data_IF_473387715268
#
_entry.id   IF_473387715268
#
_cell.length_a   1.000
_cell.length_b   1.000
_cell.length_c   1.000
_cell.angle_alpha   90.00
_cell.angle_beta   90.00
_cell.angle_gamma   90.00
#
_symmetry.space_group_name_H-M   'P 1'
#
loop_
_entity.id
_entity.type
_entity.pdbx_description
1 polymer ?
#
# COMPACT_ATOMS: atom_id res chain seq x y z
N UNK A 1 -6.93 -12.60 -3.54
CA UNK A 1 -6.74 -10.94 -2.69
C UNK A 1 -6.07 -10.36 -3.99
N UNK A 2 -4.67 -11.15 -4.38
CA UNK A 2 -3.90 -10.55 -5.14
C UNK A 2 -4.85 -10.06 -6.89
N UNK A 3 -5.44 -11.32 -7.31
CA UNK A 3 -5.95 -11.54 -8.50
C UNK A 3 -7.23 -10.66 -8.85
N UNK A 4 -7.88 -10.25 -7.65
CA UNK A 4 -9.16 -9.31 -7.72
C UNK A 4 -8.45 -7.99 -7.33
N UNK A 5 -7.36 -7.83 -6.93
CA UNK A 5 -6.96 -5.64 -7.11
C UNK A 5 -6.38 -5.81 -7.76
N UNK A 6 -5.74 -7.13 -9.41
CA UNK A 6 -5.10 -7.10 -10.17
C UNK A 6 -6.21 -6.30 -11.33
N UNK A 7 -7.18 -7.23 -11.52
CA UNK A 7 -8.38 -6.55 -12.15
C UNK A 7 -9.20 -5.17 -11.97
N UNK A 8 -8.76 -4.49 -10.70
CA UNK A 8 -8.96 -3.08 -10.55
C UNK A 8 -8.23 -2.07 -11.01
N UNK A 9 -7.28 -2.43 -10.79
CA UNK A 9 -6.15 -1.37 -11.00
C UNK A 9 -4.58 -2.41 -11.03
N UNK A 10 -3.76 -2.13 -12.50
CA UNK A 10 -2.65 -2.77 -11.92
C UNK A 10 -1.53 -2.73 -10.81
N UNK A 11 -1.52 -1.16 -10.57
CA UNK A 11 -0.69 -0.48 -9.41
C UNK A 11 -0.67 -0.41 -8.45
N UNK A 12 -1.98 -1.49 -8.40
CA UNK A 12 -3.10 -1.96 -6.83
C UNK A 12 -1.99 -2.57 -6.01
N UNK A 13 -1.34 -3.25 -6.41
CA UNK A 13 -0.61 -4.68 -5.60
C UNK A 13 0.64 -3.60 -5.74
N UNK A 14 1.12 -2.98 -6.11
CA UNK A 14 2.56 -2.12 -6.36
C UNK A 14 2.11 -0.85 -5.06
N UNK A 15 0.99 -0.23 -4.69
CA UNK A 15 1.29 0.39 -3.78
C UNK A 15 0.65 -0.19 -2.22
N UNK A 16 0.23 -1.45 -2.26
CA UNK A 16 0.17 -1.88 -1.49
C UNK A 16 1.59 -2.95 -0.45
N UNK A 17 2.55 -3.18 -1.68
CA UNK A 17 3.43 -3.73 -1.23
C UNK A 17 4.88 -2.31 -1.11
N UNK A 18 4.72 -1.66 -2.04
CA UNK A 18 5.73 -0.23 -1.86
C UNK A 18 5.47 0.90 -1.46
N UNK A 19 3.88 1.09 -1.22
CA UNK A 19 3.37 2.72 -1.00
C UNK A 19 3.04 3.41 -2.10
N UNK A 20 2.39 4.40 -1.17
CA UNK A 20 1.82 5.46 -2.53
C UNK A 20 2.95 6.11 -3.33
N UNK A 21 1.94 5.72 -5.24
CA UNK A 21 2.74 6.18 -6.51
C UNK A 21 3.25 7.85 -5.51
N UNK A 22 4.17 7.72 -6.47
CA UNK A 22 4.83 9.36 -6.65
C UNK A 22 4.38 9.64 -8.23
N UNK A 23 4.01 10.87 -8.33
CA UNK A 23 3.29 11.08 -9.75
C UNK A 23 4.84 11.87 -10.01
N UNK A 24 5.28 11.35 -11.43
CA UNK A 24 6.31 12.16 -11.83
C UNK A 24 6.29 13.00 -13.36
N UNK A 25 7.13 13.96 -13.54
CA UNK A 25 7.07 14.70 -14.87
C UNK A 25 8.79 14.30 -15.05
N UNK A 26 8.69 14.18 -16.48
CA UNK A 26 10.42 14.75 -16.94
C UNK A 26 10.65 16.11 -16.74
N UNK A 27 11.91 15.95 -16.42
CA UNK A 27 12.70 17.11 -16.05
C UNK A 27 13.57 17.64 -17.56
N UNK A 28 13.16 18.18 -18.12
CA UNK A 28 13.72 18.31 -19.67
C UNK A 28 14.99 19.53 -19.41
N UNK A 29 14.52 20.77 -18.13
CA UNK A 29 15.98 21.30 -18.22
C UNK A 29 17.11 20.61 -17.83
N UNK A 30 17.05 19.80 -16.61
CA UNK A 30 18.02 18.83 -16.66
C UNK A 30 18.76 18.15 -17.49
N UNK A 31 17.87 17.10 -18.13
CA UNK A 31 18.05 15.92 -18.83
C UNK A 31 18.89 16.11 -19.73
N UNK A 32 18.99 17.71 -20.75
CA UNK A 32 19.15 18.31 -22.00
C UNK A 32 20.81 18.57 -21.20
N UNK A 33 21.05 19.05 -20.02
CA UNK A 33 22.56 19.20 -19.57
C UNK A 33 22.95 18.13 -18.73
N UNK A 34 22.37 16.73 -18.44
CA UNK A 34 23.09 15.72 -17.97
C UNK A 34 23.22 14.98 -19.09
N UNK A 35 22.35 14.71 -19.89
CA UNK A 35 22.27 13.62 -21.05
C UNK A 35 21.45 12.42 -20.52
N UNK A 36 20.92 12.43 -19.26
CA UNK A 36 20.11 11.23 -18.84
C UNK A 36 18.89 11.68 -18.69
N UNK A 37 18.09 10.90 -18.51
CA UNK A 37 16.56 10.70 -18.43
C UNK A 37 16.16 11.08 -16.63
N UNK A 38 16.13 12.15 -16.43
CA UNK A 38 15.78 13.06 -14.91
C UNK A 38 14.12 12.94 -15.03
N UNK A 39 13.69 12.97 -13.73
CA UNK A 39 12.42 13.24 -13.35
C UNK A 39 11.78 13.87 -11.76
N UNK A 40 11.19 14.61 -12.00
CA UNK A 40 10.54 15.32 -11.01
C UNK A 40 9.38 15.01 -10.05
N UNK A 41 8.84 15.36 -8.92
CA UNK A 41 7.54 15.40 -8.52
C UNK A 41 6.63 16.32 -9.53
N UNK A 42 5.38 15.72 -9.95
CA UNK A 42 4.08 17.08 -10.20
C UNK A 42 3.63 17.53 -8.60
N UNK A 43 3.59 18.96 -9.07
CA UNK A 43 2.81 19.51 -8.32
C UNK A 43 1.05 18.93 -8.16
N UNK A 44 0.56 19.39 -6.98
CA UNK A 44 -0.88 18.73 -7.25
C UNK A 44 -1.79 19.73 -8.53
N UNK A 45 -1.44 21.35 -8.41
CA UNK A 45 -1.63 21.93 -9.54
C UNK A 45 -1.72 21.40 -11.10
N UNK A 46 -0.66 20.53 -11.44
CA UNK A 46 -0.16 20.12 -12.52
C UNK A 46 -1.03 18.78 -12.80
N UNK A 47 -1.80 18.16 -11.91
CA UNK A 47 -1.74 16.74 -12.42
C UNK A 47 -3.21 16.79 -12.73
N UNK A 48 -3.35 15.99 -14.26
CA UNK A 48 -3.95 15.28 -14.88
C UNK A 48 -5.23 14.45 -14.19
N UNK A 49 -6.59 14.42 -14.53
CA UNK A 49 -7.67 13.26 -13.96
C UNK A 49 -6.66 11.79 -13.43
N UNK A 50 -5.98 11.54 -14.47
CA UNK A 50 -5.23 10.34 -14.67
C UNK A 50 -4.33 10.56 -13.07
N UNK A 51 -3.37 11.16 -13.09
CA UNK A 51 -2.55 11.59 -12.11
C UNK A 51 -3.69 11.89 -10.74
N UNK A 52 -4.70 11.94 -10.70
CA UNK A 52 -5.53 12.14 -9.34
C UNK A 52 -5.84 10.76 -8.91
N UNK A 53 -6.37 9.83 -9.97
CA UNK A 53 -6.78 8.39 -9.76
C UNK A 53 -5.69 8.15 -9.28
N UNK A 54 -4.54 7.93 -9.80
CA UNK A 54 -3.62 7.12 -9.50
C UNK A 54 -2.81 7.21 -7.76
N UNK A 55 -2.84 8.96 -7.59
CA UNK A 55 -3.09 9.63 -6.32
C UNK A 55 -3.27 8.96 -5.17
N UNK A 56 -4.93 8.98 -5.74
CA UNK A 56 -5.60 8.14 -5.07
C UNK A 56 -6.20 6.05 -4.74
N UNK A 57 -5.09 5.64 -5.46
CA UNK A 57 -4.88 4.66 -5.31
C UNK A 57 -4.80 3.65 -4.08
N UNK A 58 -3.75 4.55 -3.37
CA UNK A 58 -3.67 4.33 -1.77
C UNK A 58 -4.96 4.57 -1.00
N UNK A 59 -5.82 5.34 -0.72
CA UNK A 59 -6.78 5.32 -0.28
C UNK A 59 -8.18 4.62 -0.58
N UNK A 60 -7.94 3.94 -1.94
CA UNK A 60 -8.63 2.55 -2.41
C UNK A 60 -8.10 1.71 -1.73
N UNK A 61 -6.80 1.61 -1.93
CA UNK A 61 -5.84 0.22 -1.02
C UNK A 61 -6.59 0.31 0.13
N UNK A 62 -6.62 1.18 1.33
CA UNK A 62 -7.13 1.42 2.30
C UNK A 62 -8.41 1.01 2.63
N UNK A 63 -9.13 1.45 2.06
CA UNK A 63 -10.82 0.72 2.00
C UNK A 63 -10.97 -0.41 1.89
N UNK A 64 -10.12 -1.19 0.87
CA UNK A 64 -10.46 -2.25 0.63
C UNK A 64 -9.63 -3.19 1.60
N UNK A 65 -8.91 -2.40 2.44
CA UNK A 65 -8.07 -3.75 3.31
C UNK A 65 -8.68 -3.20 4.78
N UNK A 66 -9.73 -2.32 4.84
CA UNK A 66 -10.53 -2.21 5.73
C UNK A 66 -12.10 -2.69 5.55
N UNK A 67 -12.24 -2.75 4.83
CA UNK A 67 -13.40 -3.63 4.25
C UNK A 67 -13.12 -4.85 4.16
N UNK A 68 -12.22 -5.33 4.40
CA UNK A 68 -11.79 -7.43 4.40
C UNK A 68 -11.95 -7.64 6.22
N UNK A 69 -11.67 -6.47 6.75
CA UNK A 69 -11.30 -6.54 8.40
C UNK A 69 -12.91 -5.84 8.87
N UNK A 70 -13.91 -5.65 8.21
CA UNK A 70 -15.09 -5.57 9.16
C UNK A 70 -15.63 -5.72 9.84
N UNK A 71 -15.54 -7.22 9.96
CA UNK A 71 -15.93 -8.18 10.66
C UNK A 71 -15.01 -8.94 11.97
N UNK A 72 -13.87 -8.33 12.01
CA UNK A 72 -12.54 -8.32 12.82
C UNK A 72 -12.38 -6.85 13.77
N UNK A 73 -13.10 -6.38 14.20
CA UNK A 73 -13.02 -5.06 15.04
C UNK A 73 -11.49 -5.36 15.91
N UNK A 74 -11.04 -6.38 16.18
CA UNK A 74 -9.45 -6.39 17.19
C UNK A 74 -8.41 -6.02 16.36
N UNK A 75 -8.46 -6.30 14.98
CA UNK A 75 -7.24 -6.46 13.92
C UNK A 75 -8.07 -4.88 13.21
N UNK A 76 -8.85 -4.47 13.17
CA UNK A 76 -9.01 -3.03 12.15
C UNK A 76 -8.62 -2.08 13.31
N UNK A 77 -8.91 -2.80 14.97
CA UNK A 77 -8.22 -1.36 16.19
C UNK A 77 -6.73 -1.52 16.02
N UNK A 78 -6.09 -2.25 15.71
CA UNK A 78 -4.46 -2.06 15.56
C UNK A 78 -4.16 -1.64 13.48
N UNK A 79 -4.83 -1.49 13.09
CA UNK A 79 -4.13 -1.00 12.12
C UNK A 79 -4.96 0.54 11.37
N UNK A 80 -5.94 0.67 12.33
CA UNK A 80 -6.76 1.88 11.71
C UNK A 80 -6.12 3.44 11.61
N UNK A 81 -5.07 3.44 12.37
CA UNK A 81 -4.23 4.62 12.19
C UNK A 81 -2.82 4.77 11.41
N UNK A 82 -2.51 3.51 11.14
CA UNK A 82 -1.71 3.13 9.83
C UNK A 82 -1.85 4.54 8.66
N UNK A 83 -0.53 5.26 8.01
CA UNK A 83 -1.04 6.43 7.45
C UNK A 83 -0.63 5.87 6.02
N UNK A 84 -0.77 4.56 5.34
CA UNK A 84 -0.47 4.08 4.06
C UNK A 84 -0.96 2.91 4.16
N UNK A 85 -1.74 2.19 2.73
CA UNK A 85 -1.95 1.16 2.84
C UNK A 85 -0.50 0.31 3.01
N UNK A 86 0.50 0.17 2.50
CA UNK A 86 1.37 -0.26 3.11
C UNK A 86 2.03 -0.95 4.51
N UNK A 87 1.23 0.16 5.46
CA UNK A 87 1.76 0.35 7.27
C UNK A 87 0.81 -0.45 7.62
N UNK A 88 -0.08 -0.73 6.71
CA UNK A 88 -1.75 -1.22 7.13
C UNK A 88 -1.53 -3.23 6.80
N UNK A 89 -0.62 -3.23 5.58
CA UNK A 89 -0.51 -4.49 5.00
C UNK A 89 0.39 -5.11 5.89
N UNK A 90 1.78 -4.41 5.78
CA UNK A 90 2.90 -4.91 6.73
C UNK A 90 2.46 -5.46 8.09
N UNK A 91 1.52 -4.56 8.88
CA UNK A 91 1.32 -4.56 10.65
C UNK A 91 0.59 -6.05 10.27
N UNK A 92 -0.66 -5.98 9.28
CA UNK A 92 -1.71 -7.18 9.00
C UNK A 92 -0.97 -8.84 9.09
N UNK A 93 0.24 -8.55 8.49
CA UNK A 93 1.50 -9.71 7.83
C UNK A 93 1.95 -10.11 9.34
N UNK A 94 2.59 -8.86 10.17
CA UNK A 94 2.75 -9.22 11.13
C UNK A 94 2.55 -9.81 12.18
N UNK A 95 0.70 -9.45 12.16
CA UNK A 95 -0.08 -10.18 13.28
C UNK A 95 -0.65 -11.35 13.04
N UNK A 96 -0.51 -12.01 11.71
CA UNK A 96 -1.04 -13.20 11.39
C UNK A 96 0.55 -14.20 11.60
N UNK A 97 1.42 -13.41 11.21
CA UNK A 97 2.50 -14.51 11.52
C UNK A 97 3.04 -14.91 12.85
N UNK A 98 2.91 -13.68 13.81
CA UNK A 98 2.79 -13.61 15.45
C UNK A 98 2.18 -14.72 15.91
N UNK A 99 0.74 -14.87 15.18
CA UNK A 99 -0.47 -15.44 16.02
C UNK A 99 -0.29 -17.03 15.67
N UNK A 100 0.32 -17.00 14.28
CA UNK A 100 0.82 -18.20 14.32
C UNK A 100 1.76 -19.58 15.18
N UNK A 101 2.80 -18.25 14.95
CA UNK A 101 3.79 -19.00 16.67
C UNK A 101 3.24 -19.05 17.86
N UNK A 102 2.37 -18.18 18.12
CA UNK A 102 1.46 -18.28 19.46
C UNK A 102 0.60 -19.21 19.36
N UNK A 103 0.37 -19.97 18.82
CA UNK A 103 -0.61 -21.18 17.95
C UNK A 103 0.11 -22.21 18.24
N UNK A 104 1.14 -22.37 17.69
CA UNK A 104 2.17 -23.75 17.90
C UNK A 104 2.47 -23.90 19.13
N UNK A 105 2.98 -23.00 19.39
CA UNK A 105 3.67 -23.01 21.15
C UNK A 105 2.77 -23.11 22.29
N UNK A 106 1.57 -23.85 22.28
CA UNK A 106 0.68 -23.76 23.02
C UNK A 106 0.12 -25.71 23.31
N UNK A 107 0.89 -26.00 21.88
CA UNK A 107 0.34 -27.49 22.13
C UNK A 107 1.89 -28.65 22.56
N UNK A 108 2.92 -28.41 23.49
CA UNK A 108 3.70 -28.43 23.73
C UNK A 108 3.87 -28.47 25.05
N UNK A 109 2.91 -28.29 26.06
CA UNK A 109 3.19 -28.74 27.68
C UNK A 109 1.76 -29.37 27.93
N UNK A 110 2.24 -30.75 27.82
CA UNK A 110 1.31 -31.37 28.78
C UNK A 110 2.51 -32.79 28.59
N UNK A 111 3.10 -32.65 30.31
CA UNK A 111 3.61 -33.82 30.53
C UNK A 111 3.58 -33.84 32.07
#
# INVERSE_FOLDING_TARGET
>A
MQAHLAAMDDDMWYVITEGPLKIMKPNLAVAVTSGEPQFLPKTRHEYTNEDKKKANLDNVAKDILFKTLDKDKNMFSKVKNCPTAKDIWEKLTQICEGNDETKENKLTVAQ
#
